data_IF_799469732700
#
_entry.id   IF_799469732700
#
_cell.length_a   1.000
_cell.length_b   1.000
_cell.length_c   1.000
_cell.angle_alpha   90.00
_cell.angle_beta   90.00
_cell.angle_gamma   90.00
#
_symmetry.space_group_name_H-M   'P 1'
#
loop_
_entity.id
_entity.type
_entity.pdbx_description
1 polymer ?
#
# COMPACT_ATOMS: atom_id res chain seq x y z
N UNK A 1 -14.47 48.03 17.91
CA UNK A 1 -13.49 47.92 16.86
C UNK A 1 -13.09 46.64 17.74
N UNK A 2 -14.01 45.49 17.27
CA UNK A 2 -14.04 44.02 17.79
C UNK A 2 -13.96 42.48 17.62
N UNK A 3 -14.84 43.14 16.49
CA UNK A 3 -15.09 41.99 15.65
C UNK A 3 -13.92 40.98 15.42
N UNK A 4 -13.11 41.72 14.62
CA UNK A 4 -11.99 41.18 14.12
C UNK A 4 -11.04 40.00 14.86
N UNK A 5 -11.29 40.64 16.32
CA UNK A 5 -10.15 39.71 17.39
C UNK A 5 -10.96 38.43 17.47
N UNK A 6 -11.97 38.57 17.95
CA UNK A 6 -13.15 37.35 18.47
C UNK A 6 -13.39 36.45 17.11
N UNK A 7 -13.28 36.79 15.85
CA UNK A 7 -12.77 36.20 14.61
C UNK A 7 -11.87 35.06 14.46
N UNK A 8 -10.66 36.29 14.47
CA UNK A 8 -9.68 35.59 14.46
C UNK A 8 -9.00 34.28 16.17
N UNK A 9 -9.69 34.57 16.90
CA UNK A 9 -9.52 33.91 18.34
C UNK A 9 -10.78 32.51 17.94
N UNK A 10 -11.70 32.65 17.45
CA UNK A 10 -12.16 31.37 17.38
C UNK A 10 -11.31 30.97 16.15
N UNK A 11 -11.46 30.87 15.05
CA UNK A 11 -10.22 31.14 13.97
C UNK A 11 -9.30 29.72 14.60
N UNK A 12 -8.62 30.72 15.49
CA UNK A 12 -7.42 30.08 16.28
C UNK A 12 -7.67 28.80 16.34
N UNK A 13 -8.52 28.79 17.69
CA UNK A 13 -8.98 27.55 18.22
C UNK A 13 -9.54 26.50 17.69
N UNK A 14 -9.77 26.89 16.55
CA UNK A 14 -10.36 25.41 15.38
C UNK A 14 -9.15 24.99 14.41
N UNK A 15 -8.61 25.78 14.76
CA UNK A 15 -7.10 25.49 13.97
C UNK A 15 -6.38 24.38 14.43
N UNK A 16 -6.34 24.93 15.84
CA UNK A 16 -5.39 24.54 17.19
C UNK A 16 -6.11 23.23 17.84
N UNK A 17 -7.55 22.64 17.33
CA UNK A 17 -7.78 21.70 17.74
C UNK A 17 -7.99 20.78 16.49
N UNK A 18 -7.20 20.70 15.03
CA UNK A 18 -7.19 20.09 14.12
C UNK A 18 -6.06 19.91 14.21
N UNK A 19 -5.23 20.62 14.73
CA UNK A 19 -3.65 20.15 14.84
C UNK A 19 -3.50 18.95 16.06
N UNK A 20 -3.65 19.26 16.83
CA UNK A 20 -3.77 18.19 17.92
C UNK A 20 -4.56 16.93 17.41
N UNK A 21 -5.47 17.06 16.88
CA UNK A 21 -5.83 15.57 16.20
C UNK A 21 -5.26 14.81 15.47
N UNK A 22 -4.82 15.98 14.08
CA UNK A 22 -3.52 15.25 14.00
C UNK A 22 -2.26 14.69 14.26
N UNK A 23 -1.62 15.55 15.03
CA UNK A 23 -0.18 15.26 16.18
C UNK A 23 -0.87 14.09 16.62
N UNK A 24 -1.96 13.10 17.39
CA UNK A 24 -2.08 12.31 18.03
C UNK A 24 -2.50 11.04 17.14
N UNK A 25 -2.90 11.30 15.80
CA UNK A 25 -2.76 10.64 14.84
C UNK A 25 -1.71 9.95 14.07
N UNK A 26 -0.91 11.05 13.80
CA UNK A 26 0.83 10.66 13.26
C UNK A 26 1.31 9.72 14.57
N UNK A 27 1.26 10.50 15.60
CA UNK A 27 1.55 9.52 17.20
C UNK A 27 1.60 7.71 16.84
N UNK A 28 -0.20 7.38 16.34
CA UNK A 28 -0.76 6.05 16.36
C UNK A 28 -0.40 6.12 15.32
N UNK A 29 -0.20 6.14 14.05
CA UNK A 29 0.51 5.61 13.21
C UNK A 29 2.00 5.08 12.58
N UNK A 30 2.64 6.17 13.90
CA UNK A 30 4.29 5.81 13.90
C UNK A 30 4.08 4.80 14.82
N UNK A 31 3.21 4.43 16.31
CA UNK A 31 3.49 3.48 16.80
C UNK A 31 2.70 1.80 16.00
N UNK A 32 2.12 2.17 15.46
CA UNK A 32 1.55 1.05 14.35
C UNK A 32 2.45 0.16 13.04
N UNK A 33 3.23 1.93 12.94
CA UNK A 33 4.30 1.35 12.13
C UNK A 33 5.21 0.46 12.39
N UNK A 34 5.75 0.64 13.60
CA UNK A 34 6.69 0.32 14.69
C UNK A 34 6.34 -1.12 15.00
N UNK A 35 5.49 -1.59 15.62
CA UNK A 35 3.94 -2.67 15.59
C UNK A 35 4.95 -3.56 14.27
N UNK A 36 4.29 -2.95 13.43
CA UNK A 36 4.60 -3.67 11.98
C UNK A 36 5.80 -4.11 11.94
N UNK A 37 6.92 -3.27 11.73
CA UNK A 37 8.44 -3.73 11.69
C UNK A 37 8.47 -4.92 12.80
N UNK A 38 8.46 -5.11 14.25
CA UNK A 38 8.56 -5.88 14.76
C UNK A 38 7.96 -7.45 14.38
N UNK A 39 6.43 -7.33 14.24
CA UNK A 39 6.00 -8.39 13.36
C UNK A 39 7.02 -9.20 12.18
N UNK A 40 7.73 -7.98 11.22
CA UNK A 40 8.28 -8.20 10.25
C UNK A 40 9.66 -9.16 10.69
N UNK A 41 10.39 -8.49 11.84
CA UNK A 41 11.78 -8.83 12.83
C UNK A 41 11.68 -10.36 13.16
N UNK A 42 10.07 -10.18 14.19
CA UNK A 42 10.00 -12.06 14.25
C UNK A 42 9.94 -12.75 13.74
N UNK A 43 8.71 -12.80 12.19
CA UNK A 43 8.91 -13.33 10.77
C UNK A 43 10.60 -13.77 10.33
N UNK A 44 11.73 -12.66 10.55
CA UNK A 44 12.70 -12.81 9.92
C UNK A 44 13.37 -13.67 10.84
N UNK A 45 13.19 -13.91 12.08
CA UNK A 45 13.94 -14.62 13.07
C UNK A 45 13.31 -15.90 13.20
N UNK A 46 11.90 -16.70 12.67
CA UNK A 46 11.65 -17.65 12.50
C UNK A 46 11.80 -18.33 10.88
N UNK A 47 12.87 -17.51 10.54
CA UNK A 47 13.54 -18.13 8.81
C UNK A 47 13.05 -17.65 7.96
N UNK A 48 11.56 -16.60 7.82
CA UNK A 48 10.95 -16.58 6.96
C UNK A 48 11.56 -15.09 5.96
N UNK A 49 11.04 -15.09 4.89
CA UNK A 49 11.93 -14.36 3.92
C UNK A 49 10.76 -13.08 3.99
N UNK A 50 11.32 -12.09 4.71
CA UNK A 50 10.47 -10.48 4.76
C UNK A 50 10.22 -10.39 3.10
N UNK A 51 11.17 -9.88 2.44
CA UNK A 51 11.07 -9.55 1.11
C UNK A 51 9.84 -10.49 0.47
N UNK A 52 9.35 -11.67 0.40
CA UNK A 52 8.56 -12.67 0.16
C UNK A 52 7.08 -12.25 1.01
N UNK A 53 7.05 -12.37 1.56
CA UNK A 53 5.67 -11.75 2.89
C UNK A 53 5.40 -10.06 2.35
N UNK A 54 6.37 -8.77 2.03
CA UNK A 54 5.78 -8.14 1.69
C UNK A 54 5.09 -8.13 0.37
N UNK A 55 5.75 -9.04 -0.58
CA UNK A 55 5.16 -8.85 -1.95
C UNK A 55 3.60 -9.85 -1.80
N UNK A 56 3.68 -10.50 -0.96
CA UNK A 56 2.28 -11.57 -0.73
C UNK A 56 1.15 -10.12 -0.09
N UNK A 57 1.30 -9.22 0.74
CA UNK A 57 1.02 -8.17 1.24
C UNK A 57 0.63 -7.45 0.11
N UNK A 58 1.34 -7.28 -0.60
CA UNK A 58 0.92 -6.40 -1.84
C UNK A 58 0.00 -6.59 -2.96
N UNK A 59 0.39 -8.15 -3.03
CA UNK A 59 -0.82 -8.80 -4.01
C UNK A 59 -1.88 -8.87 -3.36
N UNK A 60 -2.19 -9.26 -2.13
CA UNK A 60 -3.56 -9.08 -1.07
C UNK A 60 -4.49 -7.92 -1.25
N UNK A 61 -3.77 -6.53 -1.62
CA UNK A 61 -4.15 -5.46 -1.31
C UNK A 61 -4.82 -5.10 -3.40
N UNK A 62 -4.51 -5.64 -4.10
CA UNK A 62 -4.90 -5.59 -5.43
C UNK A 62 -6.40 -6.20 -5.55
N UNK A 63 -6.58 -5.27 -6.14
CA UNK A 63 -8.10 -5.85 -6.53
C UNK A 63 -8.21 -7.55 -7.02
N UNK A 64 -8.75 -8.16 -6.85
CA UNK A 64 -8.66 -9.44 -6.74
C UNK A 64 -8.92 -10.19 -8.50
N UNK A 65 -10.12 -9.53 -8.98
CA UNK A 65 -11.22 -9.78 -10.56
C UNK A 65 -9.58 -8.69 -11.65
N UNK A 66 -9.22 -7.53 -11.54
CA UNK A 66 -7.79 -7.85 -12.09
C UNK A 66 -6.73 -8.08 -11.47
N UNK A 67 -6.58 -8.87 -10.73
CA UNK A 67 -4.91 -9.37 -10.46
C UNK A 67 -5.31 -10.57 -11.49
N UNK A 68 -6.83 -11.50 -11.27
CA UNK A 68 -7.10 -12.71 -11.98
C UNK A 68 -6.90 -12.31 -13.42
N UNK A 69 -7.42 -10.85 -14.04
CA UNK A 69 -7.08 -10.85 -15.61
C UNK A 69 -5.53 -10.93 -15.84
N UNK A 70 -4.71 -9.99 -14.77
CA UNK A 70 -3.35 -9.79 -15.40
C UNK A 70 -3.04 -11.22 -15.23
N UNK A 71 -3.28 -12.09 -14.53
CA UNK A 71 -2.56 -13.36 -14.46
C UNK A 71 -3.14 -14.01 -15.81
N UNK A 72 -4.45 -13.84 -15.87
CA UNK A 72 -4.57 -14.99 -17.41
C UNK A 72 -3.97 -14.50 -18.55
N UNK A 73 -3.85 -12.84 -18.82
CA UNK A 73 -3.53 -12.65 -19.75
C UNK A 73 -1.90 -13.26 -19.76
N UNK A 74 -0.91 -12.73 -18.53
CA UNK A 74 0.33 -13.23 -18.62
C UNK A 74 0.38 -14.58 -18.87
N UNK A 75 0.00 -15.61 -18.86
CA UNK A 75 0.02 -16.79 -19.20
C UNK A 75 0.12 -16.79 -20.46
N UNK A 76 -0.73 -16.63 -21.26
CA UNK A 76 -1.25 -16.18 -22.45
C UNK A 76 -0.66 -15.98 -23.40
N UNK A 77 0.60 -14.68 -23.02
CA UNK A 77 2.23 -14.63 -22.53
C UNK A 77 3.00 -15.13 -23.31
N UNK A 78 3.38 -15.97 -21.63
CA UNK A 78 4.60 -16.93 -21.73
C UNK A 78 4.05 -17.84 -22.52
N UNK A 79 3.28 -18.48 -22.86
CA UNK A 79 2.58 -19.78 -23.52
C UNK A 79 3.37 -19.26 -25.22
N UNK A 80 2.79 -17.98 -25.43
CA UNK A 80 2.98 -17.69 -26.72
C UNK A 80 4.93 -17.25 -27.09
N UNK A 81 5.50 -17.37 -25.86
CA UNK A 81 7.21 -16.63 -26.06
C UNK A 81 7.61 -18.07 -26.18
N UNK A 82 7.07 -19.34 -25.32
CA UNK A 82 7.63 -20.28 -24.85
C UNK A 82 7.16 -21.03 -26.80
N UNK A 83 6.14 -20.87 -27.43
CA UNK A 83 5.56 -21.23 -28.44
C UNK A 83 6.83 -21.57 -29.42
N UNK A 84 7.67 -22.23 -30.12
CA UNK A 84 8.02 -22.74 -31.75
C UNK A 84 7.54 -21.50 -32.39
N UNK A 85 8.59 -20.97 -33.31
CA UNK A 85 8.12 -19.42 -34.05
C UNK A 85 6.89 -20.15 -35.56
N UNK A 86 5.90 -19.95 -35.79
CA UNK A 86 5.08 -20.58 -36.62
C UNK A 86 5.66 -21.08 -37.85
N UNK A 87 6.03 -22.61 -37.93
CA UNK A 87 6.02 -23.16 -38.94
C UNK A 87 5.50 -22.72 -40.09
N UNK A 88 5.75 -21.89 -40.65
CA UNK A 88 5.34 -21.19 -42.43
C UNK A 88 4.70 -22.75 -42.96
N UNK A 89 3.61 -22.87 -42.47
CA UNK A 89 3.24 -23.98 -44.01
C UNK A 89 3.44 -23.16 -45.11
N UNK A 90 4.27 -24.09 -45.91
CA UNK A 90 4.46 -23.93 -47.68
C UNK A 90 2.91 -23.90 -47.98
N UNK A 91 2.52 -23.64 -48.71
CA UNK A 91 0.97 -23.57 -49.59
C UNK A 91 1.68 -24.78 -50.23
#
# INVERSE_FOLDING_TARGET
>A
MTDTTDTVGVAGERIRSIIERVERIEEEIKDLMETKKEIFAEAKGEGLDVKVLKEILKLRKQDKDERDEQESLLEVYLRAMDAPPPVAQAA
#
